data_IF_739901286316
#
_entry.id   IF_739901286316
#
_cell.length_a   1.000
_cell.length_b   1.000
_cell.length_c   1.000
_cell.angle_alpha   90.00
_cell.angle_beta   90.00
_cell.angle_gamma   90.00
#
_symmetry.space_group_name_H-M   'P 1'
#
loop_
_entity.id
_entity.type
_entity.pdbx_description
1 polymer ?
#
# COMPACT_ATOMS: atom_id res chain seq x y z
N UNK A 1 21.66 -3.96 -0.04
CA UNK A 1 20.60 -3.56 -0.37
C UNK A 1 19.49 -3.44 0.40
N UNK A 2 18.89 -2.11 0.65
CA UNK A 2 17.75 -1.59 2.05
C UNK A 2 16.75 -2.02 0.94
N UNK A 3 15.55 -2.96 0.85
CA UNK A 3 14.41 -3.23 0.36
C UNK A 3 13.84 -1.63 0.54
N UNK A 4 12.83 -0.81 0.20
CA UNK A 4 11.70 -0.10 -0.26
C UNK A 4 11.05 -0.36 1.37
N UNK A 5 10.87 -1.88 1.29
CA UNK A 5 10.11 -2.24 2.36
C UNK A 5 10.49 -2.22 3.65
N UNK A 6 12.00 -1.65 4.28
CA UNK A 6 12.49 -1.48 5.57
C UNK A 6 12.51 -0.36 5.93
N UNK A 7 12.26 1.04 4.58
CA UNK A 7 12.27 2.41 4.45
C UNK A 7 10.86 2.83 5.00
N UNK A 8 9.74 1.76 4.68
CA UNK A 8 7.91 2.38 4.46
C UNK A 8 7.36 1.18 5.91
N UNK A 9 7.11 2.37 6.98
CA UNK A 9 6.39 1.96 7.99
C UNK A 9 4.41 2.00 7.50
N UNK A 10 4.64 0.32 7.32
CA UNK A 10 2.84 -0.06 7.19
C UNK A 10 2.41 -0.29 8.26
N UNK A 11 1.24 0.30 8.76
CA UNK A 11 0.33 0.13 9.94
C UNK A 11 -0.42 -1.18 9.56
N UNK A 12 -1.59 -1.77 10.42
CA UNK A 12 -2.12 -2.38 10.83
C UNK A 12 -3.48 -2.05 9.73
N UNK A 13 -4.41 -2.66 8.95
CA UNK A 13 -5.46 -2.58 8.53
C UNK A 13 -6.15 -1.54 8.75
N UNK A 14 -6.58 -0.28 8.91
CA UNK A 14 -7.75 0.55 9.41
C UNK A 14 -9.14 -0.11 9.51
N UNK A 15 -9.35 -0.88 8.66
CA UNK A 15 -10.95 -1.77 8.64
C UNK A 15 -10.81 -2.39 9.11
N UNK A 16 -10.06 -3.96 9.56
CA UNK A 16 -10.08 -4.92 10.05
C UNK A 16 -9.50 -5.14 11.36
N UNK A 17 -8.23 -4.54 11.31
CA UNK A 17 -7.21 -4.46 12.04
C UNK A 17 -5.58 -5.64 11.42
N UNK A 18 -5.92 -6.32 10.64
CA UNK A 18 -4.91 -6.98 10.02
C UNK A 18 -3.88 -6.72 9.34
N UNK A 19 -3.15 -7.38 8.96
CA UNK A 19 -1.71 -7.28 8.60
C UNK A 19 -1.70 -6.68 7.11
N UNK A 20 -1.19 -5.19 6.66
CA UNK A 20 -1.05 -4.51 5.51
C UNK A 20 0.03 -5.00 4.88
N UNK A 21 0.36 -5.68 3.81
CA UNK A 21 1.42 -5.78 2.89
C UNK A 21 1.44 -4.98 1.62
N UNK A 22 2.82 -4.18 1.37
CA UNK A 22 3.01 -3.29 0.06
C UNK A 22 3.29 -4.58 -0.78
N UNK A 23 2.89 -3.88 -1.79
CA UNK A 23 2.83 -4.90 -3.20
C UNK A 23 3.40 -3.64 -4.14
N UNK A 24 4.19 -4.50 -4.85
CA UNK A 24 4.79 -3.78 -6.25
C UNK A 24 4.02 -4.06 -7.70
N UNK A 25 3.12 -3.55 -8.30
CA UNK A 25 2.27 -3.99 -9.37
C UNK A 25 3.31 -4.05 -10.76
N UNK A 26 3.89 -4.35 -11.18
CA UNK A 26 4.45 -4.59 -12.52
C UNK A 26 5.31 -3.69 -12.65
N UNK A 27 6.69 -3.13 -11.58
CA UNK A 27 7.62 -2.24 -11.30
C UNK A 27 7.07 -1.05 -11.93
N UNK A 28 5.92 -0.33 -11.88
CA UNK A 28 5.09 1.04 -11.90
C UNK A 28 4.34 1.66 -11.15
N UNK A 29 3.46 0.56 -10.38
CA UNK A 29 3.21 0.93 -9.11
C UNK A 29 3.35 0.50 -7.92
N UNK A 30 3.18 1.00 -6.49
CA UNK A 30 2.95 0.67 -5.16
C UNK A 30 1.14 0.22 -4.65
N UNK A 31 0.86 -0.32 -4.03
CA UNK A 31 -0.01 -0.03 -3.33
C UNK A 31 0.00 -1.84 -2.06
N UNK A 32 -0.67 -0.73 -0.90
CA UNK A 32 -0.59 -1.66 0.09
C UNK A 32 -2.12 -2.63 0.25
N UNK A 33 -2.39 -3.76 0.56
CA UNK A 33 -3.06 -4.54 0.85
C UNK A 33 -3.42 -5.13 1.73
N UNK A 34 -4.28 -5.61 2.69
CA UNK A 34 -4.62 -6.34 3.14
C UNK A 34 -5.52 -8.00 2.98
N UNK A 35 -4.54 -8.82 3.21
CA UNK A 35 -4.95 -10.29 3.39
C UNK A 35 -6.13 -10.52 3.55
N UNK A 36 -7.00 -10.16 4.96
CA UNK A 36 -7.71 -10.53 5.70
C UNK A 36 -8.97 -9.99 5.41
N UNK A 37 -8.88 -8.56 5.57
CA UNK A 37 -10.48 -8.13 4.44
C UNK A 37 -9.99 -7.96 3.00
N UNK A 38 -9.45 -8.05 2.08
CA UNK A 38 -8.98 -7.74 0.50
C UNK A 38 -9.05 -6.21 0.43
N UNK A 39 -9.14 -5.50 1.17
CA UNK A 39 -8.96 -4.73 0.78
C UNK A 39 -8.01 -3.40 0.71
N UNK A 40 -7.35 -2.59 0.11
CA UNK A 40 -6.60 -1.97 -0.52
C UNK A 40 -5.80 -0.68 -0.69
N UNK A 41 -4.93 -0.22 -0.52
CA UNK A 41 -4.90 1.49 -0.99
C UNK A 41 -5.11 2.01 -2.14
N UNK A 42 -5.38 3.10 -2.66
CA UNK A 42 -5.17 3.14 -3.82
C UNK A 42 -3.74 2.72 -4.44
N UNK A 43 -3.06 2.98 -5.64
CA UNK A 43 -2.03 2.50 -6.53
C UNK A 43 -1.19 3.70 -6.97
N UNK A 44 -0.18 3.75 -6.52
CA UNK A 44 0.82 5.09 -6.78
C UNK A 44 2.03 4.42 -7.66
N UNK A 45 1.57 5.41 -9.21
CA UNK A 45 2.41 5.00 -9.97
C UNK A 45 3.78 5.51 -10.12
N UNK A 46 4.77 5.16 -10.47
CA UNK A 46 6.00 5.69 -10.13
C UNK A 46 6.52 5.82 -11.16
N UNK A 47 7.69 6.72 -12.16
CA UNK A 47 8.40 6.42 -13.59
C UNK A 47 9.86 6.22 -13.68
N UNK A 48 10.29 6.34 -12.28
CA UNK A 48 11.56 6.57 -12.22
C UNK A 48 12.23 5.64 -10.69
N UNK A 49 13.43 5.07 -10.88
CA UNK A 49 14.02 4.50 -9.51
C UNK A 49 13.80 5.38 -8.08
N UNK A 50 13.79 6.85 -8.05
CA UNK A 50 14.23 7.85 -6.92
C UNK A 50 12.56 7.76 -6.36
N UNK A 51 11.52 7.59 -7.32
CA UNK A 51 10.24 7.70 -6.90
C UNK A 51 9.49 7.12 -6.72
N UNK A 52 10.12 5.76 -7.21
CA UNK A 52 9.55 4.48 -6.20
C UNK A 52 9.60 4.56 -4.20
N UNK A 53 10.52 5.00 -4.31
CA UNK A 53 10.70 4.95 -2.45
C UNK A 53 9.72 6.46 -2.32
N UNK A 54 9.33 7.20 -2.97
CA UNK A 54 8.26 8.30 -2.77
C UNK A 54 7.06 7.88 -2.66
N UNK A 55 6.82 6.55 -4.20
CA UNK A 55 5.45 6.03 -4.25
C UNK A 55 5.18 5.18 -3.00
N UNK A 56 6.21 4.75 -2.45
CA UNK A 56 6.05 3.47 -1.48
C UNK A 56 5.34 4.03 -0.23
N UNK A 57 6.65 5.44 0.22
CA UNK A 57 6.33 5.94 1.45
C UNK A 57 4.37 6.58 1.29
N UNK A 58 4.18 6.90 0.23
CA UNK A 58 2.69 7.95 -0.25
C UNK A 58 1.39 6.50 -0.18
N UNK A 59 2.15 5.21 -0.76
CA UNK A 59 1.41 4.26 -0.50
C UNK A 59 0.71 4.32 0.97
N UNK A 60 2.02 4.12 2.23
CA UNK A 60 1.83 3.01 3.02
C UNK A 60 1.12 4.55 3.69
N UNK A 61 1.60 5.87 3.41
CA UNK A 61 0.84 7.22 4.03
C UNK A 61 -0.49 7.20 4.27
N UNK A 62 -0.76 6.87 3.05
CA UNK A 62 -2.28 6.61 2.80
C UNK A 62 -3.23 5.53 3.30
N UNK A 63 -2.27 4.29 3.32
CA UNK A 63 -2.88 3.10 4.22
C UNK A 63 -3.12 3.48 5.47
N UNK A 64 -2.02 4.42 6.14
CA UNK A 64 -1.85 4.39 7.66
C UNK A 64 -2.89 5.49 7.99
N UNK A 65 -3.26 6.37 7.00
CA UNK A 65 -4.19 7.86 7.24
C UNK A 65 -5.86 6.81 7.15
N UNK A 66 -5.52 6.16 6.76
CA UNK A 66 -7.27 5.55 6.75
C UNK A 66 -8.02 5.20 5.65
N UNK A 67 -6.94 5.54 4.36
CA UNK A 67 -7.53 5.74 2.86
C UNK A 67 -7.52 4.49 2.08
N UNK A 68 -8.58 3.66 2.61
CA UNK A 68 -8.42 2.37 1.80
C UNK A 68 -9.63 1.95 0.71
N UNK A 69 -9.97 1.17 -0.04
CA UNK A 69 -10.32 0.50 -0.94
C UNK A 69 -11.43 -0.58 -0.22
N UNK A 70 -12.33 -0.58 0.30
CA UNK A 70 -12.65 -1.67 0.37
C UNK A 70 -13.91 -2.65 -0.43
N UNK A 71 -13.81 -3.59 -1.20
CA UNK A 71 -14.49 -4.24 -1.56
C UNK A 71 -15.86 -4.85 -0.91
N UNK A 72 -16.97 -3.97 -0.70
CA UNK A 72 -18.08 -4.59 -0.16
C UNK A 72 -19.23 -5.18 -1.09
N UNK A 73 -19.26 -6.44 -1.31
CA UNK A 73 -20.02 -6.71 -2.35
C UNK A 73 -21.75 -6.80 -1.76
N UNK A 74 -21.77 -6.03 -2.73
CA UNK A 74 -23.14 -4.78 -3.07
C UNK A 74 -23.09 -3.80 -3.86
N UNK A 75 -22.14 -3.41 -4.47
CA UNK A 75 -23.10 -2.52 -5.98
C UNK A 75 -23.14 -3.10 -7.41
#
# INVERSE_FOLDING_TARGET
>A
MNNIDDLVEIYECPLCGGAGILEEDCGSSYYVTCIECGCHSVNIDFKSDDDRLDAAKRTADLWNCGKVISMSPGE
#
